data_IF_267499970910
#
_entry.id   IF_267499970910
#
_cell.length_a   1.000
_cell.length_b   1.000
_cell.length_c   1.000
_cell.angle_alpha   90.00
_cell.angle_beta   90.00
_cell.angle_gamma   90.00
#
_symmetry.space_group_name_H-M   'P 1'
#
loop_
_entity.id
_entity.type
_entity.pdbx_description
1 polymer ?
#
# COMPACT_ATOMS: atom_id res chain seq x y z
N UNK A 1 -8.21 20.11 -25.44
CA UNK A 1 -8.64 18.87 -24.16
C UNK A 1 -7.83 18.57 -23.41
N UNK A 2 -8.15 19.06 -21.96
CA UNK A 2 -6.72 18.67 -20.79
C UNK A 2 -6.69 16.87 -21.05
N UNK A 3 -5.37 16.79 -21.63
CA UNK A 3 -5.31 15.35 -21.48
C UNK A 3 -5.54 14.37 -19.97
N UNK A 4 -5.91 14.26 -19.72
CA UNK A 4 -5.89 13.43 -17.97
C UNK A 4 -4.61 12.76 -18.37
N UNK A 5 -4.03 13.39 -17.07
CA UNK A 5 -2.65 12.69 -16.56
C UNK A 5 -2.82 11.17 -16.19
N UNK A 6 -2.57 9.74 -16.88
CA UNK A 6 -2.28 8.45 -15.94
C UNK A 6 -1.74 8.66 -15.21
N UNK A 7 -1.92 9.25 -13.82
CA UNK A 7 -2.07 8.89 -12.34
C UNK A 7 -1.47 7.15 -12.52
N UNK A 8 -0.23 6.64 -13.20
CA UNK A 8 0.32 5.48 -12.70
C UNK A 8 0.41 5.29 -11.16
N UNK A 9 0.20 4.32 -10.36
CA UNK A 9 0.49 4.12 -9.09
C UNK A 9 0.72 2.65 -9.20
N UNK A 10 2.34 2.59 -8.44
CA UNK A 10 3.21 1.68 -8.81
C UNK A 10 3.86 1.63 -7.86
N UNK A 11 3.58 0.07 -7.22
CA UNK A 11 4.08 -0.13 -5.56
C UNK A 11 6.00 -0.30 -5.50
N UNK A 12 6.45 -0.56 -4.65
CA UNK A 12 7.72 -0.27 -4.44
C UNK A 12 8.63 -1.63 -4.86
N UNK A 13 8.00 -2.90 -4.36
CA UNK A 13 7.89 -3.76 -4.37
C UNK A 13 6.62 -5.12 -4.84
N UNK A 14 6.61 -5.49 -6.19
CA UNK A 14 5.87 -6.79 -6.34
C UNK A 14 6.52 -8.02 -6.74
N UNK A 15 5.44 -9.12 -6.00
CA UNK A 15 5.91 -10.24 -5.88
C UNK A 15 4.85 -11.35 -6.53
N UNK A 16 5.17 -11.43 -7.58
CA UNK A 16 4.62 -12.57 -8.22
C UNK A 16 4.82 -13.88 -8.16
N UNK A 17 4.16 -15.07 -7.18
CA UNK A 17 4.13 -16.67 -7.41
C UNK A 17 2.74 -17.12 -7.37
N UNK A 18 2.76 -18.27 -8.32
CA UNK A 18 1.99 -18.78 -8.74
C UNK A 18 1.07 -17.55 -9.44
N UNK A 19 -0.52 -17.96 -8.34
CA UNK A 19 -1.52 -17.20 -8.94
C UNK A 19 -1.98 -16.05 -7.85
N UNK A 20 -0.64 -15.66 -7.18
CA UNK A 20 -0.66 -14.55 -6.40
C UNK A 20 -0.36 -13.42 -6.68
N UNK A 21 -0.15 -11.86 -6.06
CA UNK A 21 0.35 -10.76 -6.59
C UNK A 21 0.31 -10.41 -5.23
N UNK A 22 1.04 -9.90 -4.30
CA UNK A 22 1.69 -9.38 -3.23
C UNK A 22 2.44 -8.24 -3.31
N UNK A 23 1.93 -6.96 -3.26
CA UNK A 23 2.78 -6.04 -2.82
C UNK A 23 3.16 -5.19 -1.64
N UNK A 24 4.35 -4.76 -1.40
CA UNK A 24 4.61 -3.86 -0.83
C UNK A 24 4.82 -2.39 -0.98
N UNK A 25 4.54 -1.52 -0.03
CA UNK A 25 4.95 -0.22 -0.05
C UNK A 25 5.81 0.14 0.77
N UNK A 26 6.79 1.20 0.68
CA UNK A 26 7.69 1.53 1.83
C UNK A 26 7.27 3.16 2.28
N UNK A 27 7.08 2.96 3.47
CA UNK A 27 6.30 4.38 4.21
C UNK A 27 7.49 4.97 5.02
N UNK A 28 8.19 6.32 4.66
CA UNK A 28 9.05 6.02 5.32
C UNK A 28 8.79 7.69 6.16
N UNK A 29 7.47 7.99 6.05
CA UNK A 29 7.08 9.59 6.63
C UNK A 29 5.61 9.38 7.10
N UNK A 30 4.48 10.25 7.47
CA UNK A 30 3.65 10.14 7.89
C UNK A 30 2.55 10.64 6.44
N UNK A 31 2.91 11.18 5.47
CA UNK A 31 2.40 11.69 4.51
C UNK A 31 1.45 10.55 3.74
N UNK A 32 -0.10 10.90 3.98
CA UNK A 32 -0.82 9.52 3.82
C UNK A 32 -0.90 9.64 2.09
N UNK A 33 -0.94 8.64 1.82
CA UNK A 33 -1.36 8.09 0.18
C UNK A 33 -2.44 7.27 0.23
N UNK A 34 -3.58 7.62 1.18
CA UNK A 34 -4.28 6.93 1.21
C UNK A 34 -5.57 6.27 -0.09
N UNK A 35 -5.44 7.01 -1.09
CA UNK A 35 -6.27 6.77 -2.45
C UNK A 35 -5.08 5.73 -2.59
N UNK A 36 -3.95 5.91 -3.09
CA UNK A 36 -2.90 4.70 -3.65
C UNK A 36 -2.86 3.58 -3.15
N UNK A 37 -2.77 3.51 -1.76
CA UNK A 37 -3.00 2.10 -0.74
C UNK A 37 -4.70 1.60 -1.26
N UNK A 38 -5.58 2.82 -1.49
CA UNK A 38 -6.79 1.88 -1.52
C UNK A 38 -6.60 1.16 -3.21
N UNK A 39 -6.11 1.86 -4.03
CA UNK A 39 -6.23 1.02 -5.18
C UNK A 39 -4.83 0.05 -5.26
N UNK A 40 -4.07 0.24 -4.30
CA UNK A 40 -3.13 -1.25 -4.63
C UNK A 40 -3.74 -2.30 -4.18
N UNK A 41 -4.43 -2.25 -2.89
CA UNK A 41 -5.15 -2.95 -2.25
C UNK A 41 -5.98 -3.77 -2.87
N UNK A 42 -6.73 -3.15 -4.26
CA UNK A 42 -7.80 -3.82 -4.57
C UNK A 42 -7.26 -4.74 -5.66
N UNK A 43 -5.88 -4.09 -6.14
CA UNK A 43 -5.05 -4.53 -7.41
C UNK A 43 -4.73 -5.74 -6.70
N UNK A 44 -3.87 -5.81 -5.83
CA UNK A 44 -3.40 -7.02 -5.15
C UNK A 44 -4.04 -8.67 -4.56
N UNK A 45 -5.43 -7.57 -4.31
CA UNK A 45 -6.91 -8.55 -4.31
C UNK A 45 -7.30 -9.41 -5.25
N UNK A 46 -7.77 -8.56 -6.26
CA UNK A 46 -8.39 -8.80 -7.45
C UNK A 46 -7.19 -10.33 -8.37
N UNK A 47 -5.59 -10.43 -7.49
CA UNK A 47 -4.89 -11.20 -7.87
C UNK A 47 -4.57 -12.04 -6.75
N UNK A 48 -5.76 -12.30 -6.50
CA UNK A 48 -5.59 -13.07 -4.86
C UNK A 48 -4.56 -13.30 -4.09
N UNK A 49 -4.23 -12.16 -3.90
CA UNK A 49 -3.08 -11.36 -3.25
C UNK A 49 -3.07 -10.48 -2.31
N UNK A 50 -2.01 -9.79 -1.66
CA UNK A 50 -2.32 -8.77 -0.52
C UNK A 50 -0.86 -7.23 -0.45
N UNK A 51 -1.97 -6.40 -0.16
CA UNK A 51 -1.02 -4.89 0.13
C UNK A 51 -0.32 -5.15 1.42
N UNK A 52 1.21 -4.80 1.36
CA UNK A 52 1.97 -4.69 2.94
C UNK A 52 2.45 -3.22 2.71
N UNK A 53 1.70 -2.44 3.90
CA UNK A 53 2.93 -1.15 4.18
C UNK A 53 3.68 -1.48 4.76
N UNK A 54 5.20 -1.13 4.45
CA UNK A 54 6.46 -1.65 5.28
C UNK A 54 6.84 -0.24 5.77
N UNK A 55 6.77 0.05 6.85
CA UNK A 55 6.84 1.28 8.02
C UNK A 55 7.96 1.28 9.17
N UNK A 56 8.57 2.26 9.42
CA UNK A 56 9.31 2.77 10.42
C UNK A 56 8.60 2.26 11.76
N UNK A 57 9.15 1.67 13.20
CA UNK A 57 7.93 1.54 14.07
C UNK A 57 7.22 2.60 14.64
N UNK A 58 8.29 3.54 14.55
CA UNK A 58 7.83 5.24 15.17
C UNK A 58 6.60 6.01 14.71
N UNK A 59 6.12 5.13 13.00
CA UNK A 59 5.02 5.51 12.81
C UNK A 59 4.01 4.73 12.68
N UNK A 60 4.09 3.28 13.16
CA UNK A 60 3.34 1.94 12.75
C UNK A 60 1.94 2.30 13.13
N UNK A 61 1.66 2.98 14.22
CA UNK A 61 0.25 3.55 14.79
C UNK A 61 -0.40 4.33 13.98
N UNK A 62 0.23 5.54 13.80
CA UNK A 62 -0.60 6.20 13.02
C UNK A 62 -0.86 5.88 11.75
N UNK A 63 -0.15 5.22 11.08
CA UNK A 63 -0.11 3.93 9.53
C UNK A 63 -1.39 3.35 9.91
N UNK A 64 -1.12 2.62 11.07
CA UNK A 64 -2.50 1.53 11.41
C UNK A 64 -4.12 2.01 11.29
N UNK A 65 -3.97 3.51 12.38
CA UNK A 65 -4.99 4.67 12.24
C UNK A 65 -6.18 4.78 11.09
N UNK A 66 -4.55 5.24 9.96
CA UNK A 66 -4.99 6.00 8.61
C UNK A 66 -5.62 4.84 7.71
N UNK A 67 -4.98 3.63 7.61
CA UNK A 67 -6.01 2.68 7.53
C UNK A 67 -7.30 2.28 7.56
N UNK A 68 -7.45 2.12 8.74
CA UNK A 68 -8.67 1.71 9.32
C UNK A 68 -9.94 2.89 9.22
N UNK A 69 -8.95 4.07 9.18
CA UNK A 69 -9.98 5.17 9.24
C UNK A 69 -10.61 5.32 7.43
N UNK A 70 -9.78 5.07 6.32
CA UNK A 70 -10.24 4.80 5.30
C UNK A 70 -10.41 3.49 4.45
N UNK A 71 -10.79 2.42 5.17
CA UNK A 71 -11.52 0.90 5.12
C UNK A 71 -10.34 1.13 3.98
N UNK A 72 -8.95 0.35 4.47
CA UNK A 72 -7.70 0.27 3.33
C UNK A 72 -7.30 -0.96 3.91
N UNK A 73 -7.18 -2.53 3.10
CA UNK A 73 -7.24 -3.80 3.36
C UNK A 73 -6.02 -3.98 3.12
N UNK A 74 -4.79 -3.66 4.44
CA UNK A 74 -3.52 -3.79 3.96
C UNK A 74 -2.45 -4.29 5.77
N UNK A 75 -1.82 -5.36 5.10
CA UNK A 75 -0.80 -5.50 6.39
C UNK A 75 0.09 -4.65 6.51
N UNK A 76 0.56 -4.82 7.76
CA UNK A 76 1.79 -3.87 8.37
C UNK A 76 3.06 -4.42 8.65
N UNK A 77 3.97 -4.43 8.07
CA UNK A 77 5.32 -5.06 8.50
C UNK A 77 6.10 -3.21 8.97
N UNK A 78 6.52 -3.77 10.43
CA UNK A 78 7.59 -2.94 10.41
C UNK A 78 8.87 -3.41 11.01
N UNK A 79 9.72 -2.12 10.94
CA UNK A 79 11.12 -2.69 11.06
C UNK A 79 11.24 -1.34 11.98
N UNK A 80 12.98 -1.56 13.27
CA UNK A 80 13.67 -0.61 13.79
C UNK A 80 14.43 0.24 12.77
N UNK A 81 14.90 1.45 13.28
CA UNK A 81 16.07 1.83 12.51
C UNK A 81 17.11 2.19 13.61
#
# INVERSE_FOLDING_TARGET
>A
TQGDQEISHIPDIEVSYENETHLYDIVLDKKEATGRWKLLSQYARKNNGNLYLVVPEKIKDAIKKSISENDINAGILFFQL
#
